data_IF_089223637940
#
_entry.id   IF_089223637940
#
_cell.length_a   1.000
_cell.length_b   1.000
_cell.length_c   1.000
_cell.angle_alpha   90.00
_cell.angle_beta   90.00
_cell.angle_gamma   90.00
#
_symmetry.space_group_name_H-M   'P 1'
#
loop_
_entity.id
_entity.type
_entity.pdbx_description
1 polymer ?
#
# COMPACT_ATOMS: atom_id res chain seq x y z
N UNK A 1 31.33 23.52 23.90
CA UNK A 1 31.63 23.44 22.41
C UNK A 1 30.21 24.28 21.60
N UNK A 2 30.59 25.13 20.77
CA UNK A 2 29.68 25.89 19.89
C UNK A 2 29.39 25.40 18.99
N UNK A 3 27.90 24.85 18.72
CA UNK A 3 27.75 24.01 17.35
C UNK A 3 27.63 24.74 16.19
N UNK A 4 27.75 26.11 16.47
CA UNK A 4 28.12 26.98 14.94
C UNK A 4 29.55 26.83 14.13
N UNK A 5 30.46 26.24 14.99
CA UNK A 5 31.51 26.02 14.64
C UNK A 5 31.98 24.85 13.89
N UNK A 6 30.99 23.89 14.06
CA UNK A 6 30.94 22.42 13.44
C UNK A 6 30.56 22.64 12.37
N UNK A 7 31.90 21.61 11.34
CA UNK A 7 32.14 21.45 10.05
C UNK A 7 30.85 21.26 9.79
N UNK A 8 30.27 20.38 9.76
CA UNK A 8 28.66 19.61 9.48
C UNK A 8 27.65 20.88 9.54
N UNK A 9 27.60 21.61 10.90
CA UNK A 9 26.54 22.72 11.01
C UNK A 9 26.97 23.53 9.36
N UNK A 10 27.65 24.05 8.94
CA UNK A 10 27.96 25.00 8.06
C UNK A 10 28.02 23.95 7.07
N UNK A 11 27.95 22.88 7.02
CA UNK A 11 27.57 22.47 4.91
C UNK A 11 26.09 22.50 4.89
N UNK A 12 25.63 21.95 5.93
CA UNK A 12 23.76 21.40 6.13
C UNK A 12 23.18 23.12 6.07
N UNK A 13 23.74 23.80 7.33
CA UNK A 13 22.47 25.21 7.68
C UNK A 13 23.35 26.00 6.63
N UNK A 14 23.62 26.20 5.95
CA UNK A 14 23.56 27.09 4.66
C UNK A 14 22.67 26.85 3.26
N UNK A 15 22.80 25.64 3.28
CA UNK A 15 21.42 25.79 2.22
C UNK A 15 19.70 25.40 2.85
N UNK A 16 20.21 25.15 4.41
CA UNK A 16 18.66 25.27 4.45
C UNK A 16 18.28 26.88 4.63
N UNK A 17 19.47 27.36 4.70
CA UNK A 17 19.07 29.30 5.23
C UNK A 17 18.56 30.03 4.24
N UNK A 18 19.56 29.32 2.91
CA UNK A 18 19.30 30.13 1.76
C UNK A 18 18.23 29.38 0.71
N UNK A 19 17.21 28.61 1.50
CA UNK A 19 16.36 28.34 0.69
C UNK A 19 14.47 28.97 0.97
N UNK A 20 14.65 30.34 0.24
CA UNK A 20 13.69 31.26 0.07
C UNK A 20 12.33 31.19 0.80
N UNK A 21 12.89 32.65 1.94
CA UNK A 21 11.82 33.36 1.93
C UNK A 21 12.47 34.99 2.13
N UNK A 22 12.69 36.00 1.74
CA UNK A 22 13.48 36.63 1.64
C UNK A 22 13.15 38.24 2.62
N UNK A 23 11.72 38.28 3.39
CA UNK A 23 11.35 39.21 3.54
C UNK A 23 10.38 38.65 5.14
N UNK A 24 11.18 38.72 5.81
CA UNK A 24 10.66 38.92 7.07
C UNK A 24 11.54 37.97 8.50
N UNK A 25 13.06 39.26 8.36
CA UNK A 25 13.36 38.93 9.74
C UNK A 25 13.04 38.89 11.20
N UNK A 26 12.94 37.67 11.91
CA UNK A 26 13.03 37.57 13.30
C UNK A 26 13.86 36.97 13.55
N UNK A 27 14.53 37.53 14.84
CA UNK A 27 15.57 36.75 14.90
C UNK A 27 15.30 35.45 15.75
N UNK A 28 16.49 34.34 14.66
CA UNK A 28 16.38 33.36 15.19
C UNK A 28 16.88 32.90 16.02
N UNK A 29 16.14 32.43 17.58
CA UNK A 29 16.86 31.47 18.46
C UNK A 29 17.39 30.37 17.75
N UNK A 30 18.62 30.01 18.48
CA UNK A 30 19.76 28.69 18.59
C UNK A 30 18.53 26.99 18.51
N UNK A 31 17.24 27.70 18.87
CA UNK A 31 16.13 26.24 18.76
C UNK A 31 15.63 26.60 17.86
N UNK A 32 15.11 27.79 16.88
CA UNK A 32 14.58 27.52 15.71
C UNK A 32 15.73 27.03 14.40
N UNK A 33 16.71 27.32 14.49
CA UNK A 33 18.06 26.80 13.69
C UNK A 33 17.57 25.45 13.37
N UNK A 34 18.04 25.02 14.59
CA UNK A 34 17.65 23.20 15.19
C UNK A 34 16.67 22.80 14.50
N UNK A 35 15.89 23.50 14.64
CA UNK A 35 14.63 22.71 14.32
C UNK A 35 14.35 23.22 12.56
N UNK A 36 14.47 23.87 12.16
CA UNK A 36 14.98 24.19 10.63
C UNK A 36 15.79 22.95 10.14
N UNK A 37 17.26 22.62 10.20
CA UNK A 37 17.58 21.72 9.88
C UNK A 37 17.11 20.34 9.80
N UNK A 38 16.46 20.10 10.96
CA UNK A 38 15.92 18.85 11.42
C UNK A 38 14.82 18.89 10.60
N UNK A 39 14.02 19.75 10.42
CA UNK A 39 12.86 19.75 9.43
C UNK A 39 13.33 19.72 8.25
N UNK A 40 14.28 20.35 7.39
CA UNK A 40 15.15 19.85 5.86
C UNK A 40 15.65 18.61 6.13
N UNK A 41 16.13 18.02 6.93
CA UNK A 41 16.53 16.66 7.33
C UNK A 41 15.05 15.54 6.53
N UNK A 42 13.96 15.91 7.33
CA UNK A 42 12.94 15.12 7.12
C UNK A 42 12.22 15.33 5.72
N UNK A 43 12.26 16.57 5.67
CA UNK A 43 11.81 16.65 3.82
C UNK A 43 12.61 15.94 3.15
N UNK A 44 13.64 15.74 3.00
CA UNK A 44 14.63 15.13 2.33
C UNK A 44 14.73 13.44 2.44
N UNK A 45 14.30 12.87 3.38
CA UNK A 45 14.11 11.34 3.65
C UNK A 45 13.06 11.25 2.61
N UNK A 46 13.39 9.19 2.73
CA UNK A 46 12.80 8.90 1.82
C UNK A 46 12.40 7.70 2.69
N UNK A 47 11.20 6.92 1.59
CA UNK A 47 10.99 5.92 2.44
C UNK A 47 10.83 4.50 1.18
N UNK A 48 11.60 3.32 1.35
CA UNK A 48 11.62 2.62 0.32
C UNK A 48 10.95 1.44 1.13
N UNK A 49 9.74 1.20 0.50
CA UNK A 49 8.69 -0.25 1.01
C UNK A 49 9.19 -1.38 0.80
N UNK A 50 9.27 -2.45 1.73
CA UNK A 50 9.72 -3.61 1.34
C UNK A 50 8.49 -4.46 1.46
N UNK A 51 7.71 -4.38 1.87
CA UNK A 51 6.21 -5.06 2.63
C UNK A 51 5.15 -4.32 2.76
N UNK A 52 4.05 -4.30 2.11
CA UNK A 52 2.84 -3.64 2.53
C UNK A 52 1.72 -4.30 2.52
N UNK A 53 1.24 -4.83 3.81
CA UNK A 53 0.13 -5.40 4.17
C UNK A 53 -1.04 -5.49 4.72
N UNK A 54 -2.38 -5.30 3.90
CA UNK A 54 -3.62 -5.41 4.14
C UNK A 54 -4.41 -6.53 4.49
N UNK A 55 -4.99 -6.44 5.97
CA UNK A 55 -5.66 -7.98 6.25
C UNK A 55 -6.77 -7.49 6.82
N UNK A 56 -7.84 -8.86 7.82
CA UNK A 56 -8.04 -8.56 8.76
C UNK A 56 -9.72 -6.98 8.17
N UNK A 57 -10.18 -7.04 6.75
CA UNK A 57 -11.38 -6.17 6.67
C UNK A 57 -12.68 -6.38 7.61
N UNK A 58 -12.72 -4.89 8.04
CA UNK A 58 -14.40 -5.17 8.70
C UNK A 58 -15.36 -3.59 7.83
N UNK A 59 -16.26 -3.40 8.66
CA UNK A 59 -16.81 -2.31 7.69
C UNK A 59 -16.30 -1.04 7.67
N UNK A 60 -15.32 -0.57 9.04
CA UNK A 60 -14.63 0.58 9.24
C UNK A 60 -13.36 0.79 9.73
N UNK A 61 -12.62 -0.91 9.33
CA UNK A 61 -11.28 -0.85 9.77
C UNK A 61 -10.43 -2.16 8.60
N UNK A 62 -9.00 -1.83 9.27
CA UNK A 62 -8.66 -3.05 8.51
C UNK A 62 -7.50 -3.17 9.68
N UNK A 63 -6.52 -4.26 9.59
CA UNK A 63 -4.84 -4.31 9.82
C UNK A 63 -3.99 -3.83 8.55
N UNK A 64 -2.94 -3.36 9.32
CA UNK A 64 -1.90 -2.98 8.38
C UNK A 64 -0.48 -3.55 9.00
N UNK A 65 0.34 -3.94 8.24
CA UNK A 65 1.93 -4.10 8.20
C UNK A 65 2.64 -3.24 6.90
N UNK A 66 3.38 -2.62 7.87
CA UNK A 66 4.52 -1.55 6.78
C UNK A 66 5.74 -1.84 7.23
N UNK A 67 6.85 -2.61 6.45
CA UNK A 67 8.18 -2.84 6.62
C UNK A 67 9.19 -2.03 5.31
N UNK A 68 10.19 -1.46 5.65
CA UNK A 68 11.03 -0.38 5.22
C UNK A 68 12.06 0.18 5.35
N UNK A 69 12.94 0.68 4.22
CA UNK A 69 13.65 1.34 4.51
C UNK A 69 14.22 2.88 4.48
N UNK A 70 14.39 3.29 5.69
CA UNK A 70 14.00 4.75 5.38
C UNK A 70 15.63 5.25 5.10
N UNK A 71 15.95 6.28 4.37
CA UNK A 71 17.10 7.01 3.77
C UNK A 71 17.04 8.31 3.71
N UNK A 72 18.04 8.80 3.31
CA UNK A 72 18.05 10.76 3.41
C UNK A 72 17.79 11.15 4.59
N UNK A 73 18.02 10.74 5.72
CA UNK A 73 18.11 11.12 7.18
C UNK A 73 18.99 12.30 7.62
N UNK A 74 20.03 12.28 6.26
CA UNK A 74 21.20 12.72 7.03
C UNK A 74 22.49 12.41 7.74
N UNK A 75 23.74 13.09 7.75
CA UNK A 75 24.88 12.58 8.57
C UNK A 75 24.20 12.64 10.24
N UNK A 76 23.29 12.95 10.32
CA UNK A 76 23.47 12.92 11.94
C UNK A 76 22.17 11.77 12.26
N UNK A 77 22.81 10.67 13.17
CA UNK A 77 21.48 9.72 14.04
C UNK A 77 20.54 10.00 14.94
N UNK A 78 19.62 10.21 14.51
CA UNK A 78 18.26 10.87 14.81
C UNK A 78 17.06 10.01 15.42
N UNK A 79 16.54 10.08 16.45
CA UNK A 79 15.34 9.23 16.79
C UNK A 79 14.23 10.21 16.85
N UNK A 80 12.94 9.59 15.61
CA UNK A 80 11.94 9.71 15.50
C UNK A 80 11.07 8.99 16.98
N UNK A 81 10.56 10.24 17.98
CA UNK A 81 10.03 9.31 18.89
C UNK A 81 8.12 9.20 18.20
N UNK A 82 7.90 7.59 18.96
CA UNK A 82 6.62 7.22 18.77
C UNK A 82 5.55 8.03 18.70
N UNK A 83 4.89 8.20 17.31
CA UNK A 83 3.90 9.62 17.17
C UNK A 83 2.83 8.66 16.15
N UNK A 84 1.22 9.27 16.86
CA UNK A 84 0.07 9.61 16.02
C UNK A 84 0.39 9.74 14.13
N UNK A 85 0.07 9.01 13.33
CA UNK A 85 0.57 9.51 11.73
C UNK A 85 -1.13 9.59 11.27
N UNK A 86 -1.31 10.21 10.35
CA UNK A 86 -2.58 10.53 9.17
C UNK A 86 -1.72 9.88 7.75
N UNK A 87 -2.92 9.15 7.76
CA UNK A 87 -2.41 8.02 6.26
C UNK A 87 -3.39 9.06 5.28
N UNK A 88 -2.84 9.48 4.57
CA UNK A 88 -3.34 10.06 3.53
C UNK A 88 -3.16 9.48 1.94
N UNK A 89 -3.72 10.00 1.17
CA UNK A 89 -4.09 9.48 -0.50
C UNK A 89 -4.62 10.87 -1.13
N UNK A 90 -4.29 10.97 -2.29
CA UNK A 90 -4.27 12.05 -3.07
C UNK A 90 -4.69 13.05 -1.94
N UNK A 91 -4.11 13.53 -0.87
CA UNK A 91 -4.39 14.65 -0.36
C UNK A 91 -5.29 14.80 0.69
N UNK A 92 -6.12 13.48 0.66
CA UNK A 92 -7.29 13.32 1.84
C UNK A 92 -6.87 12.11 2.64
N UNK A 93 -7.25 12.60 3.83
CA UNK A 93 -6.97 11.47 5.23
C UNK A 93 -7.58 10.99 4.84
N UNK A 94 -7.64 9.33 5.19
CA UNK A 94 -8.62 8.03 5.30
C UNK A 94 -8.22 7.38 6.32
N UNK A 95 -7.18 7.03 7.43
CA UNK A 95 -7.21 6.67 8.64
C UNK A 95 -5.96 7.39 9.10
N UNK A 96 -5.88 6.30 10.65
CA UNK A 96 -4.57 7.17 11.65
C UNK A 96 -4.11 5.68 12.08
N UNK A 97 -2.74 6.20 12.22
CA UNK A 97 -1.57 5.03 12.74
C UNK A 97 -0.40 5.47 13.22
N UNK A 98 -0.06 4.46 14.43
CA UNK A 98 0.71 4.57 15.01
C UNK A 98 2.22 4.53 14.76
N UNK A 99 3.06 5.54 14.67
CA UNK A 99 4.84 5.03 14.40
C UNK A 99 5.18 4.66 15.07
N UNK A 100 6.23 3.42 14.77
CA UNK A 100 6.73 3.25 16.28
C UNK A 100 8.09 3.79 16.35
N UNK A 101 8.60 3.72 17.57
CA UNK A 101 10.01 5.08 17.84
C UNK A 101 10.78 4.43 16.58
N UNK A 102 11.89 5.15 15.38
CA UNK A 102 12.39 5.27 14.15
C UNK A 102 13.75 5.64 14.72
N UNK A 103 14.90 5.17 14.83
CA UNK A 103 16.39 5.33 15.08
C UNK A 103 16.98 5.57 13.33
N UNK A 104 16.97 6.51 13.50
CA UNK A 104 17.77 6.98 11.84
C UNK A 104 19.14 6.93 11.73
N UNK A 105 19.60 6.14 10.66
CA UNK A 105 21.18 6.25 10.58
C UNK A 105 21.63 6.83 9.35
N UNK A 106 22.81 7.38 9.34
CA UNK A 106 23.78 7.33 7.58
C UNK A 106 23.44 6.47 6.83
N UNK A 107 23.49 5.08 7.08
CA UNK A 107 23.72 4.46 6.14
C UNK A 107 21.83 4.05 5.97
N UNK A 108 20.96 4.58 6.38
CA UNK A 108 19.47 3.98 6.00
C UNK A 108 19.35 3.27 7.62
N UNK A 109 17.71 3.03 7.62
CA UNK A 109 17.42 2.80 8.79
C UNK A 109 16.08 1.50 8.18
N UNK A 110 16.11 0.67 8.89
CA UNK A 110 14.86 -0.21 8.73
C UNK A 110 14.36 -0.29 9.35
N UNK A 111 12.78 -0.03 9.46
CA UNK A 111 11.94 0.12 9.77
C UNK A 111 10.49 -0.51 9.92
N UNK A 112 10.18 -1.40 11.02
CA UNK A 112 9.04 -2.20 10.86
C UNK A 112 7.83 -1.66 11.56
N UNK A 113 6.69 -1.53 11.36
CA UNK A 113 4.98 -0.72 11.65
C UNK A 113 4.73 -2.12 11.69
N UNK A 114 4.92 -2.99 12.86
CA UNK A 114 3.73 -4.02 13.24
C UNK A 114 2.58 -3.78 12.78
N UNK A 115 1.97 -5.47 12.97
CA UNK A 115 0.16 -5.42 12.75
C UNK A 115 -0.37 -4.10 13.52
N UNK A 116 -1.22 -3.17 13.01
CA UNK A 116 -2.20 -1.93 13.57
C UNK A 116 -2.80 -2.19 12.74
N UNK A 117 -4.43 -1.80 13.92
CA UNK A 117 -5.74 -1.62 13.60
C UNK A 117 -5.52 -0.44 13.19
N UNK A 118 -6.21 0.23 11.66
CA UNK A 118 -6.50 1.43 11.41
C UNK A 118 -7.70 1.61 11.25
N UNK A 119 -8.51 2.92 11.52
CA UNK A 119 -10.39 2.86 11.47
C UNK A 119 -9.89 4.02 10.12
N UNK A 120 -11.16 3.82 9.64
CA UNK A 120 -11.50 3.98 8.09
C UNK A 120 -12.12 5.34 8.66
N UNK A 121 -11.42 6.97 8.88
CA UNK A 121 -12.30 8.00 8.56
C UNK A 121 -12.81 8.66 7.59
N UNK A 122 -12.43 7.85 6.52
CA UNK A 122 -12.86 8.91 5.04
C UNK A 122 -13.11 7.09 4.28
N UNK A 123 -14.13 6.60 4.74
CA UNK A 123 -14.45 5.37 3.03
C UNK A 123 -14.09 5.34 1.64
N UNK A 124 -14.88 6.77 1.20
CA UNK A 124 -14.59 6.67 -0.60
C UNK A 124 -13.10 6.60 -0.14
N UNK A 125 -11.94 7.47 0.37
CA UNK A 125 -10.91 7.96 -0.03
C UNK A 125 -9.64 6.34 0.37
N UNK A 126 -10.52 5.90 1.24
CA UNK A 126 -9.59 4.65 1.25
C UNK A 126 -10.11 3.85 0.10
N UNK A 127 -11.41 3.54 -0.34
CA UNK A 127 -11.48 2.66 -1.29
C UNK A 127 -10.98 2.88 -2.64
N UNK A 128 -10.67 4.46 -2.85
CA UNK A 128 -10.47 4.94 -4.11
C UNK A 128 -8.62 4.51 -4.01
N UNK A 129 -7.96 4.69 -2.65
CA UNK A 129 -6.59 3.78 -2.49
C UNK A 129 -6.37 2.52 -2.73
N UNK A 130 -7.47 1.49 -2.30
CA UNK A 130 -7.26 -0.12 -2.51
C UNK A 130 -7.52 -0.06 -3.86
N UNK A 131 -8.47 0.56 -4.63
CA UNK A 131 -8.58 0.41 -5.86
C UNK A 131 -7.25 0.67 -6.78
N UNK A 132 -6.62 1.83 -6.37
CA UNK A 132 -5.28 2.38 -6.82
C UNK A 132 -3.93 1.03 -6.85
N UNK A 133 -4.31 0.55 -5.74
CA UNK A 133 -3.29 -1.05 -5.14
C UNK A 133 -3.37 -1.56 -6.05
N UNK A 134 -4.54 -1.91 -6.51
CA UNK A 134 -4.78 -3.13 -7.62
C UNK A 134 -4.67 -3.20 -9.19
N UNK A 135 -5.09 -1.62 -9.64
CA UNK A 135 -5.11 -1.32 -11.13
C UNK A 135 -3.82 -0.76 -11.19
N UNK A 136 -3.43 -0.04 -10.55
CA UNK A 136 -2.72 1.20 -11.10
C UNK A 136 -0.74 0.47 -10.89
N UNK A 137 -0.29 0.61 -11.72
CA UNK A 137 1.23 0.06 -11.74
C UNK A 137 2.11 0.24 -10.22
N UNK A 138 1.63 2.01 -9.95
CA UNK A 138 2.32 2.61 -9.29
C UNK A 138 1.22 3.57 -8.21
N UNK A 139 1.25 3.85 -7.18
CA UNK A 139 0.52 4.79 -6.17
C UNK A 139 1.68 5.22 -4.73
N UNK A 140 1.50 6.32 -4.77
CA UNK A 140 2.01 6.66 -3.34
C UNK A 140 0.54 6.91 -1.88
N UNK A 141 0.87 6.03 -1.11
CA UNK A 141 0.66 7.06 0.53
C UNK A 141 1.57 7.90 0.91
N UNK A 142 0.80 8.71 1.64
CA UNK A 142 1.50 10.07 2.42
C UNK A 142 1.46 9.31 3.67
N UNK A 143 2.43 9.50 4.73
CA UNK A 143 2.57 9.52 6.01
C UNK A 143 2.60 11.24 6.25
N UNK A 144 1.69 11.71 7.63
CA UNK A 144 1.71 12.99 8.13
C UNK A 144 1.16 12.85 9.38
N UNK A 145 2.59 14.08 10.05
CA UNK A 145 2.17 13.97 11.58
C UNK A 145 2.77 15.82 11.76
N UNK A 146 1.99 16.70 12.16
CA UNK A 146 2.39 18.07 12.46
C UNK A 146 3.05 18.51 13.73
N UNK A 147 3.38 17.22 14.59
CA UNK A 147 3.80 17.60 16.17
C UNK A 147 4.46 16.61 16.27
N UNK A 148 5.87 16.15 15.54
CA UNK A 148 7.07 14.85 15.28
C UNK A 148 7.54 15.39 16.25
N UNK A 149 7.97 14.60 17.29
CA UNK A 149 9.59 15.16 18.13
C UNK A 149 10.19 14.01 17.37
N UNK A 150 11.48 14.82 17.73
CA UNK A 150 12.43 14.28 16.73
C UNK A 150 13.75 14.30 17.79
N UNK A 151 14.76 13.20 18.13
CA UNK A 151 16.06 14.02 19.15
C UNK A 151 17.12 13.74 18.61
N UNK A 152 17.75 14.34 18.25
CA UNK A 152 19.24 14.36 17.40
C UNK A 152 20.17 14.91 18.41
N UNK A 153 21.57 14.37 18.44
CA UNK A 153 22.43 15.57 19.79
C UNK A 153 22.33 16.11 20.52
N UNK A 154 21.52 15.05 21.54
CA UNK A 154 21.16 15.49 22.73
C UNK A 154 19.84 16.98 22.91
N UNK A 155 19.57 17.14 22.09
CA UNK A 155 18.70 18.03 21.57
C UNK A 155 17.04 17.47 21.29
N UNK A 156 15.94 18.16 21.24
CA UNK A 156 14.76 17.57 20.89
C UNK A 156 14.22 18.96 20.31
N UNK A 157 13.12 18.28 18.91
CA UNK A 157 13.01 19.19 18.07
C UNK A 157 11.39 18.78 17.69
N UNK A 158 10.65 19.65 17.40
CA UNK A 158 9.04 19.79 17.38
C UNK A 158 8.66 19.92 15.77
N UNK A 159 8.50 18.99 14.83
CA UNK A 159 8.21 19.23 13.50
C UNK A 159 7.85 18.74 12.43
N UNK A 160 7.31 19.06 11.42
CA UNK A 160 5.98 18.06 10.77
C UNK A 160 6.98 17.16 10.20
N UNK A 161 6.34 16.12 10.45
CA UNK A 161 6.48 14.68 9.38
C UNK A 161 6.04 14.77 7.98
N UNK A 162 5.89 14.69 6.94
CA UNK A 162 5.49 14.10 5.66
C UNK A 162 6.44 13.09 5.15
N UNK A 163 6.06 12.14 4.82
CA UNK A 163 6.95 11.18 4.55
C UNK A 163 6.01 10.07 2.89
N UNK A 164 6.27 10.49 2.11
CA UNK A 164 5.80 10.20 0.61
C UNK A 164 6.51 8.46 0.89
N UNK A 165 5.63 8.02 0.85
CA UNK A 165 5.74 6.37 0.71
C UNK A 165 5.11 5.70 -0.54
N UNK A 166 5.74 6.11 -1.84
CA UNK A 166 5.83 5.33 -3.17
C UNK A 166 5.69 3.44 -2.83
N UNK A 167 4.56 2.78 -3.85
CA UNK A 167 4.36 1.91 -3.69
C UNK A 167 4.29 1.00 -5.35
N UNK A 168 4.91 0.32 -5.71
CA UNK A 168 4.83 -0.44 -6.74
C UNK A 168 3.51 -0.95 -6.74
N UNK A 169 2.42 -0.49 -7.28
CA UNK A 169 0.99 -1.74 -7.16
C UNK A 169 0.63 -2.67 -7.90
N UNK A 170 0.14 -3.85 -7.76
CA UNK A 170 -0.11 -4.96 -8.11
C UNK A 170 -0.32 -4.63 -10.06
N UNK A 171 -0.65 -3.46 -10.49
CA UNK A 171 -0.83 -2.95 -11.90
C UNK A 171 -1.87 -3.87 -12.55
N UNK A 172 -2.78 -4.72 -12.02
CA UNK A 172 -4.14 -5.55 -12.45
C UNK A 172 -3.48 -6.82 -12.35
N UNK A 173 -3.69 -7.83 -11.29
CA UNK A 173 -3.21 -9.38 -10.76
C UNK A 173 -3.04 -9.89 -12.45
N UNK A 174 -1.97 -10.30 -12.21
CA UNK A 174 -1.73 -11.15 -13.88
C UNK A 174 -2.29 -12.57 -13.79
N UNK A 175 -3.02 -13.60 -14.16
CA UNK A 175 -3.49 -14.70 -14.24
C UNK A 175 -3.42 -15.17 -15.45
N UNK A 176 -2.83 -16.39 -15.19
CA UNK A 176 -2.98 -17.55 -16.62
C UNK A 176 -3.67 -18.76 -15.82
N UNK A 177 -4.53 -19.92 -16.71
CA UNK A 177 -4.60 -21.03 -16.51
C UNK A 177 -4.29 -22.06 -16.02
N UNK A 178 -3.40 -22.62 -14.92
CA UNK A 178 -2.61 -23.86 -14.70
C UNK A 178 -3.66 -24.76 -14.84
N UNK A 179 -4.78 -25.05 -14.29
CA UNK A 179 -5.29 -26.21 -14.33
C UNK A 179 -7.08 -25.79 -14.85
N UNK A 180 -7.41 -26.80 -15.76
CA UNK A 180 -9.16 -26.94 -15.29
C UNK A 180 -9.78 -28.07 -15.15
N UNK A 181 -10.45 -28.49 -14.54
CA UNK A 181 -11.26 -30.00 -14.66
C UNK A 181 -12.87 -29.41 -14.24
N UNK A 182 -13.80 -30.42 -15.10
CA UNK A 182 -15.10 -30.20 -14.99
C UNK A 182 -16.06 -31.26 -14.56
N UNK A 183 -16.74 -31.85 -13.78
CA UNK A 183 -17.69 -33.30 -13.53
C UNK A 183 -19.11 -32.27 -13.61
N UNK A 184 -19.84 -32.95 -14.86
CA UNK A 184 -21.11 -32.56 -14.81
C UNK A 184 -21.19 -30.80 -15.26
N UNK A 185 -21.78 -30.36 -13.87
CA UNK A 185 -21.71 -28.79 -14.27
C UNK A 185 -21.04 -28.01 -12.89
N UNK A 186 -20.02 -29.03 -12.41
CA UNK A 186 -19.06 -28.50 -11.13
C UNK A 186 -17.77 -28.21 -11.87
N UNK A 187 -17.47 -26.96 -11.46
CA UNK A 187 -15.44 -26.77 -12.72
C UNK A 187 -15.03 -26.28 -11.58
N UNK A 188 -13.40 -26.82 -11.53
CA UNK A 188 -12.71 -26.05 -10.61
C UNK A 188 -11.58 -25.63 -11.36
N UNK A 189 -11.06 -24.37 -11.32
CA UNK A 189 -9.99 -24.06 -12.05
C UNK A 189 -8.92 -23.34 -11.27
N UNK A 190 -7.49 -23.88 -11.36
CA UNK A 190 -6.43 -23.37 -10.94
C UNK A 190 -5.72 -22.01 -11.37
N UNK A 191 -5.34 -21.17 -11.38
CA UNK A 191 -4.96 -20.33 -11.72
C UNK A 191 -3.46 -20.06 -11.28
N UNK A 192 -2.63 -19.51 -11.99
CA UNK A 192 -1.43 -18.74 -11.24
C UNK A 192 -1.24 -17.27 -11.33
N UNK A 193 -1.06 -16.89 -10.41
CA UNK A 193 -1.60 -15.63 -9.78
C UNK A 193 -0.12 -14.95 -9.76
N UNK A 194 0.18 -14.10 -10.35
CA UNK A 194 1.71 -12.68 -10.56
C UNK A 194 1.64 -11.27 -10.11
N UNK A 195 1.76 -11.05 -8.75
CA UNK A 195 1.79 -9.81 -8.63
C UNK A 195 3.24 -8.93 -8.10
N UNK A 196 3.28 -8.09 -8.90
CA UNK A 196 4.70 -7.54 -8.74
C UNK A 196 4.21 -6.49 -7.33
N UNK A 197 5.62 -6.53 -7.19
CA UNK A 197 5.66 -5.44 -5.35
C UNK A 197 5.31 -6.12 -4.35
N UNK A 198 5.56 -5.38 -3.31
CA UNK A 198 6.01 -5.35 -1.89
C UNK A 198 4.43 -5.26 -1.07
N UNK A 199 3.47 -5.53 -2.11
CA UNK A 199 1.63 -5.17 -1.86
C UNK A 199 1.27 -6.81 -1.66
N UNK A 200 0.42 -7.05 -0.14
CA UNK A 200 -0.14 -7.80 -0.03
C UNK A 200 -1.68 -7.68 0.36
N UNK A 201 -2.51 -8.11 0.13
CA UNK A 201 -4.09 -8.29 0.05
C UNK A 201 -4.51 -9.27 0.54
N UNK A 202 -5.37 -9.25 1.47
CA UNK A 202 -6.12 -10.45 1.72
C UNK A 202 -7.88 -10.27 1.69
N UNK A 203 -8.67 -10.78 0.68
CA UNK A 203 -9.70 -10.33 0.47
C UNK A 203 -10.77 -11.71 0.55
N UNK A 204 -9.99 -12.45 1.34
CA UNK A 204 -11.13 -13.84 1.87
C UNK A 204 -11.77 -14.57 1.32
N UNK A 205 -12.89 -15.32 1.46
CA UNK A 205 -13.23 -15.57 0.65
C UNK A 205 -14.36 -14.68 -0.65
N UNK A 206 -13.84 -15.25 -1.75
CA UNK A 206 -14.41 -14.10 -3.13
C UNK A 206 -15.45 -14.87 -4.13
N UNK A 207 -16.49 -14.36 -4.47
CA UNK A 207 -17.33 -14.98 -5.71
C UNK A 207 -16.79 -14.35 -6.79
N UNK A 208 -16.35 -14.53 -8.13
CA UNK A 208 -16.24 -14.20 -9.29
C UNK A 208 -17.49 -14.70 -10.30
N UNK A 209 -17.36 -13.83 -11.80
CA UNK A 209 -17.81 -14.60 -12.61
C UNK A 209 -16.70 -14.41 -13.67
N UNK A 210 -16.87 -15.99 -14.09
CA UNK A 210 -16.37 -16.16 -15.73
C UNK A 210 -17.00 -15.64 -16.73
N UNK A 211 -16.44 -14.61 -17.42
CA UNK A 211 -17.58 -14.30 -18.44
C UNK A 211 -17.01 -14.54 -19.78
N UNK A 212 -17.88 -14.67 -20.67
CA UNK A 212 -17.14 -14.49 -22.40
C UNK A 212 -17.03 -13.25 -22.84
N UNK A 213 -16.58 -13.27 -23.92
CA UNK A 213 -16.64 -11.99 -24.81
C UNK A 213 -17.38 -11.46 -25.24
N UNK A 214 -19.01 -11.74 -24.22
CA UNK A 214 -20.13 -10.75 -24.97
C UNK A 214 -20.36 -10.78 -23.21
N UNK A 215 -19.80 -10.68 -22.22
CA UNK A 215 -20.32 -10.37 -21.23
C UNK A 215 -21.10 -11.23 -20.17
N UNK A 216 -21.68 -12.48 -20.66
CA UNK A 216 -22.55 -13.55 -20.18
C UNK A 216 -21.93 -14.47 -19.32
N UNK A 217 -22.24 -14.26 -18.36
CA UNK A 217 -21.50 -15.11 -17.08
C UNK A 217 -21.45 -17.05 -17.46
N UNK A 218 -20.30 -17.64 -18.11
CA UNK A 218 -20.13 -18.94 -18.01
C UNK A 218 -20.02 -19.45 -16.86
N UNK A 219 -19.38 -19.07 -15.91
CA UNK A 219 -19.51 -19.97 -14.80
C UNK A 219 -19.64 -19.06 -13.91
N UNK A 220 -19.56 -19.89 -12.39
CA UNK A 220 -20.05 -18.99 -11.04
C UNK A 220 -18.65 -19.44 -10.37
N UNK A 221 -17.77 -18.81 -9.64
CA UNK A 221 -16.50 -19.25 -9.08
C UNK A 221 -16.57 -18.41 -7.72
N UNK A 222 -15.92 -19.66 -6.94
CA UNK A 222 -15.82 -19.08 -5.32
C UNK A 222 -14.33 -19.83 -5.12
N UNK A 223 -13.90 -19.21 -4.25
CA UNK A 223 -12.49 -19.79 -3.66
C UNK A 223 -11.74 -18.11 -2.72
N UNK A 224 -10.54 -18.92 -1.92
CA UNK A 224 -9.98 -17.66 -1.33
C UNK A 224 -9.09 -17.06 -2.36
N UNK A 225 -9.23 -15.09 -2.22
CA UNK A 225 -8.57 -14.47 -2.66
C UNK A 225 -6.90 -14.08 -1.51
N UNK A 226 -5.77 -14.55 -1.73
CA UNK A 226 -4.58 -13.65 -0.97
C UNK A 226 -3.71 -13.00 -2.33
N UNK A 227 -3.59 -12.32 -2.15
CA UNK A 227 -2.79 -11.69 -2.80
C UNK A 227 -1.66 -11.08 -2.39
N UNK A 228 -0.39 -11.99 -2.31
CA UNK A 228 0.99 -12.16 -1.95
C UNK A 228 1.89 -11.35 -3.65
N UNK A 229 3.14 -10.76 -2.43
CA UNK A 229 4.37 -10.81 -3.46
C UNK A 229 4.54 -12.02 -4.35
N UNK A 230 4.48 -12.29 -5.27
CA UNK A 230 5.70 -13.21 -6.12
C UNK A 230 4.65 -13.97 -7.11
N UNK A 231 4.71 -14.92 -7.47
CA UNK A 231 3.88 -16.32 -7.87
C UNK A 231 3.07 -17.01 -6.57
N UNK A 232 1.74 -16.81 -6.77
CA UNK A 232 0.78 -18.17 -6.00
C UNK A 232 -0.36 -18.74 -6.66
N UNK A 233 -0.83 -19.51 -6.09
CA UNK A 233 -1.98 -20.05 -7.13
C UNK A 233 -3.39 -19.84 -6.17
N UNK A 234 -4.10 -19.19 -6.70
CA UNK A 234 -5.46 -19.48 -7.10
C UNK A 234 -6.77 -20.60 -7.39
N UNK A 235 -7.16 -20.89 -6.59
CA UNK A 235 -8.00 -22.52 -7.38
C UNK A 235 -9.50 -21.70 -6.50
N UNK A 236 -10.43 -22.28 -7.97
CA UNK A 236 -11.60 -21.58 -7.62
C UNK A 236 -12.31 -22.70 -8.29
N UNK A 237 -13.27 -22.90 -6.98
CA UNK A 237 -14.85 -24.15 -7.77
C UNK A 237 -16.02 -23.73 -7.95
N UNK A 238 -17.03 -23.65 -8.49
CA UNK A 238 -17.98 -23.26 -8.88
C UNK A 238 -18.92 -24.00 -9.86
N UNK A 239 -19.71 -23.35 -10.67
CA UNK A 239 -20.33 -24.10 -11.51
C UNK A 239 -20.56 -23.34 -12.87
N UNK A 240 -20.56 -24.16 -13.71
CA UNK A 240 -21.05 -23.66 -15.25
C UNK A 240 -22.18 -23.44 -15.58
N UNK A 241 -22.34 -22.39 -16.29
CA UNK A 241 -24.05 -22.00 -16.86
C UNK A 241 -24.31 -22.71 -18.63
N UNK A 242 -25.33 -23.84 -18.51
CA UNK A 242 -25.58 -23.93 -19.81
C UNK A 242 -26.20 -22.86 -20.39
N UNK A 243 -25.48 -23.37 -22.12
CA UNK A 243 -26.25 -22.57 -23.27
C UNK A 243 -25.60 -21.03 -23.65
N UNK A 244 -24.31 -20.90 -22.63
CA UNK A 244 -23.59 -20.02 -22.97
C UNK A 244 -22.13 -20.70 -23.72
N UNK A 245 -21.72 -19.58 -24.90
CA UNK A 245 -20.60 -20.03 -25.61
C UNK A 245 -19.17 -19.78 -25.25
N UNK A 246 -18.55 -20.81 -25.08
CA UNK A 246 -16.97 -20.59 -24.24
C UNK A 246 -16.18 -19.88 -25.22
N UNK A 247 -15.52 -18.79 -24.97
CA UNK A 247 -14.05 -18.20 -26.22
C UNK A 247 -13.01 -18.17 -25.61
N UNK A 248 -11.66 -18.12 -26.56
CA UNK A 248 -10.50 -18.31 -25.93
C UNK A 248 -10.21 -16.93 -25.06
N UNK A 249 -11.07 -16.03 -25.19
CA UNK A 249 -10.74 -14.91 -24.17
C UNK A 249 -11.68 -14.60 -23.42
N UNK A 250 -11.98 -14.98 -21.98
CA UNK A 250 -12.83 -14.84 -20.88
C UNK A 250 -11.62 -13.48 -19.86
N UNK A 251 -12.75 -13.18 -19.38
CA UNK A 251 -12.76 -12.20 -18.39
C UNK A 251 -13.36 -12.82 -16.57
N UNK A 252 -11.90 -13.19 -15.93
CA UNK A 252 -12.25 -13.09 -14.56
C UNK A 252 -12.72 -12.03 -13.63
N UNK A 253 -13.86 -11.61 -13.16
CA UNK A 253 -14.57 -10.36 -12.72
C UNK A 253 -14.97 -10.49 -11.52
N UNK A 254 -14.03 -10.39 -10.44
CA UNK A 254 -15.21 -10.46 -9.01
C UNK A 254 -16.31 -9.61 -8.68
N UNK A 255 -16.92 -10.44 -8.10
CA UNK A 255 -18.66 -9.65 -7.85
C UNK A 255 -18.87 -9.76 -6.54
N UNK A 256 -18.12 -10.20 -5.72
CA UNK A 256 -18.70 -9.85 -3.81
C UNK A 256 -17.88 -11.39 -3.37
N UNK A 257 -18.12 -11.11 -1.91
CA UNK A 257 -17.41 -12.09 -1.32
C UNK A 257 -18.44 -12.45 0.07
N UNK A 258 -17.81 -13.66 0.32
CA UNK A 258 -19.00 -14.60 1.59
C UNK A 258 -18.02 -14.39 2.54
N UNK A 259 -18.92 -13.21 2.84
CA UNK A 259 -17.97 -12.65 4.64
C UNK A 259 -19.87 -12.65 5.43
N UNK A 260 -19.61 -13.07 6.51
CA UNK A 260 -20.61 -13.30 7.55
C UNK A 260 -20.32 -11.50 8.41
N UNK A 261 -19.93 -10.69 8.17
CA UNK A 261 -19.20 -9.24 8.81
C UNK A 261 -19.66 -8.66 7.24
N UNK A 262 -20.15 -7.56 7.54
CA UNK A 262 -20.06 -6.46 6.37
C UNK A 262 -18.78 -6.01 6.48
N UNK A 263 -18.21 -5.90 5.28
CA UNK A 263 -16.66 -4.99 4.88
C UNK A 263 -16.72 -4.42 3.38
N UNK A 264 -15.53 -3.24 3.55
CA UNK A 264 -15.51 -3.12 2.48
C UNK A 264 -14.43 -3.68 1.18
N UNK A 265 -14.56 -4.65 1.28
CA UNK A 265 -14.17 -5.94 0.47
C UNK A 265 -15.26 -6.40 -0.30
N UNK A 266 -16.31 -6.31 -0.45
CA UNK A 266 -17.33 -6.71 -1.50
C UNK A 266 -17.48 -5.26 -2.41
N UNK A 267 -16.46 -3.83 -2.07
CA UNK A 267 -16.89 -3.20 -2.71
C UNK A 267 -15.28 -3.02 -3.55
N UNK A 268 -14.20 -3.68 -2.95
CA UNK A 268 -13.18 -3.24 -3.61
C UNK A 268 -12.60 -4.38 -4.49
N UNK A 269 -13.27 -6.16 -4.49
CA UNK A 269 -13.51 -7.34 -5.29
C UNK A 269 -13.77 -6.50 -6.52
N UNK A 270 -14.39 -6.08 -6.89
CA UNK A 270 -15.02 -5.58 -8.44
C UNK A 270 -14.29 -5.26 -9.05
N UNK A 271 -12.75 -4.35 -8.12
CA UNK A 271 -11.78 -3.92 -9.15
C UNK A 271 -10.92 -4.73 -9.43
N UNK A 272 -11.69 -6.13 -9.28
CA UNK A 272 -10.71 -7.46 -10.28
C UNK A 272 -12.01 -7.83 -11.24
N UNK A 273 -11.21 -7.11 -12.24
CA UNK A 273 -11.70 -7.71 -13.91
C UNK A 273 -10.42 -7.74 -14.78
N UNK A 274 -9.80 -9.30 -14.35
CA UNK A 274 -8.98 -9.59 -15.58
C UNK A 274 -9.09 -10.51 -16.49
N UNK A 275 -8.59 -10.10 -17.93
CA UNK A 275 -8.66 -10.46 -19.32
C UNK A 275 -7.83 -12.15 -18.68
N UNK A 276 -8.40 -13.47 -19.20
CA UNK A 276 -8.01 -14.77 -19.49
C UNK A 276 -7.74 -15.10 -20.41
N UNK A 277 -6.69 -15.75 -21.28
CA UNK A 277 -6.37 -16.53 -22.39
C UNK A 277 -6.65 -18.03 -22.30
N UNK A 278 -7.59 -18.75 -22.71
CA UNK A 278 -7.94 -19.87 -22.59
C UNK A 278 -7.24 -20.72 -23.58
N UNK A 279 -6.53 -21.73 -23.17
CA UNK A 279 -6.27 -22.49 -24.67
C UNK A 279 -7.37 -23.24 -25.26
N UNK A 280 -7.38 -24.00 -26.19
CA UNK A 280 -8.68 -24.66 -26.91
C UNK A 280 -8.94 -25.86 -25.69
N UNK A 281 -8.05 -26.39 -24.97
CA UNK A 281 -8.66 -27.75 -24.33
C UNK A 281 -9.20 -26.72 -23.65
N UNK A 282 -8.85 -26.19 -22.79
CA UNK A 282 -9.78 -25.50 -21.37
C UNK A 282 -11.48 -24.76 -22.18
N UNK A 283 -11.24 -24.07 -23.12
CA UNK A 283 -12.84 -23.81 -24.15
C UNK A 283 -13.47 -25.13 -24.19
N UNK A 284 -12.89 -26.23 -24.80
CA UNK A 284 -13.97 -27.58 -24.61
C UNK A 284 -14.34 -28.11 -23.23
N UNK A 285 -13.60 -28.01 -22.30
CA UNK A 285 -14.21 -28.36 -21.26
C UNK A 285 -15.34 -27.61 -20.67
N UNK A 286 -15.48 -25.91 -20.96
CA UNK A 286 -15.98 -24.96 -20.10
C UNK A 286 -17.79 -25.09 -21.51
#
# INVERSE_FOLDING_TARGET
MIISSSPLFKQYARTALDSGNRDRRAPYSPLGITDAIVQHLLDLSKLQVTRFKISNATEDSFNLVIEGCMFGTGTISSTIVSTEASLTFNGAVFGRTKLPQIQTSFWGTDFVAQEQRIEIIDYTNYCAFVRSIIVDDETNLQLQNSNCTVKALGLSSVCNLRLDMPLKAIGGPRMAVKKLSRLGNDVTIVFSLSCPGPVELDHGFCIFELRNGRSETLAELKGELNIAAGQTELTLHGTTRDGVVASNRVRLVGVGVEAKEKSWLNKTIREIDVPIDLDPKCVEIL
#
